data_IF_593341437117
#
_entry.id   IF_593341437117
#
_cell.length_a   1.000
_cell.length_b   1.000
_cell.length_c   1.000
_cell.angle_alpha   90.00
_cell.angle_beta   90.00
_cell.angle_gamma   90.00
#
_symmetry.space_group_name_H-M   'P 1'
#
loop_
_entity.id
_entity.type
_entity.pdbx_description
1 polymer ?
#
# COMPACT_ATOMS: atom_id res chain seq x y z
N UNK A 1 -4.44 19.35 16.54
CA UNK A 1 -4.16 17.82 16.77
C UNK A 1 -3.01 17.86 16.32
N UNK A 2 -1.87 17.07 16.68
CA UNK A 2 -0.98 17.27 16.39
C UNK A 2 -0.77 15.98 15.89
N UNK A 3 -1.03 15.73 13.92
CA UNK A 3 -0.89 14.38 13.23
C UNK A 3 0.18 13.36 13.53
N UNK A 4 0.22 12.16 14.11
CA UNK A 4 0.85 11.26 14.08
C UNK A 4 1.68 10.66 12.53
N UNK A 5 1.01 10.99 11.54
CA UNK A 5 1.54 11.02 10.19
C UNK A 5 1.06 12.07 9.19
N UNK A 6 1.45 12.65 8.52
CA UNK A 6 0.61 14.19 7.81
C UNK A 6 2.17 13.70 6.42
N UNK A 7 1.47 12.55 5.47
CA UNK A 7 1.76 12.68 4.46
C UNK A 7 0.72 11.82 3.73
N UNK A 8 1.37 11.90 1.88
CA UNK A 8 0.39 11.95 1.31
C UNK A 8 0.48 9.93 0.73
N UNK A 9 -0.94 9.29 0.64
CA UNK A 9 -1.01 8.14 0.94
C UNK A 9 -1.78 7.54 -0.37
N UNK A 10 -1.69 6.46 -0.61
CA UNK A 10 -2.56 5.91 -1.69
C UNK A 10 -2.72 4.55 -1.80
N UNK A 11 -3.35 3.63 -2.21
CA UNK A 11 -4.42 2.17 -2.57
C UNK A 11 -3.95 1.94 -3.69
N UNK A 12 -3.59 0.82 -4.02
CA UNK A 12 -4.30 -0.02 -4.81
C UNK A 12 -4.62 -1.42 -5.19
N UNK A 13 -5.43 -1.56 -5.34
CA UNK A 13 -5.89 -3.41 -5.44
C UNK A 13 -6.13 -4.00 -6.78
N UNK A 14 -5.44 -5.42 -6.60
CA UNK A 14 -4.98 -6.05 -7.58
C UNK A 14 -6.40 -6.30 -8.28
N UNK A 15 -6.40 -6.05 -9.99
CA UNK A 15 -8.00 -6.34 -10.80
C UNK A 15 -7.49 -7.73 -11.10
N UNK A 16 -8.49 -8.36 -11.91
CA UNK A 16 -8.63 -9.81 -11.91
C UNK A 16 -7.63 -10.14 -12.84
N UNK A 17 -7.62 -9.25 -13.76
CA UNK A 17 -5.72 -9.44 -14.76
C UNK A 17 -4.74 -9.94 -13.89
N UNK A 18 -5.03 -8.99 -12.97
CA UNK A 18 -3.60 -9.51 -12.27
C UNK A 18 -2.48 -7.78 -11.93
N UNK A 19 -3.19 -7.15 -12.72
CA UNK A 19 -2.60 -5.50 -12.51
C UNK A 19 -3.29 -5.08 -11.39
N UNK A 20 -2.36 -3.71 -10.98
CA UNK A 20 -2.60 -2.86 -9.86
C UNK A 20 -3.58 -2.04 -10.53
N UNK A 21 -4.13 -1.12 -10.11
CA UNK A 21 -5.20 -0.88 -10.52
C UNK A 21 -5.15 0.79 -8.66
N UNK A 22 -5.23 1.88 -9.06
CA UNK A 22 -5.04 3.10 -8.19
C UNK A 22 -6.77 2.76 -8.26
N UNK A 23 -6.93 2.99 -6.47
CA UNK A 23 -8.42 2.95 -6.25
C UNK A 23 -8.49 4.27 -5.56
N UNK A 24 -7.81 4.76 -4.37
CA UNK A 24 -7.52 5.98 -3.63
C UNK A 24 -6.28 6.80 -3.73
N UNK A 25 -6.34 8.20 -3.26
CA UNK A 25 -5.16 8.71 -3.29
C UNK A 25 -5.72 10.05 -2.08
N UNK A 26 -4.85 10.39 -1.65
CA UNK A 26 -4.92 10.94 -0.16
C UNK A 26 -4.91 13.19 -1.01
N UNK A 27 -4.63 12.98 -1.87
CA UNK A 27 -4.15 14.30 -2.95
C UNK A 27 -4.36 13.86 -4.37
N UNK A 28 -5.40 14.58 -5.24
CA UNK A 28 -5.25 14.45 -6.40
C UNK A 28 -4.12 15.04 -7.01
N UNK A 29 -3.34 15.33 -6.68
CA UNK A 29 -2.14 16.07 -7.65
C UNK A 29 -1.05 15.28 -7.17
N UNK A 30 -1.04 14.24 -6.22
CA UNK A 30 -0.41 12.83 -6.36
C UNK A 30 0.24 12.62 -7.39
N UNK A 31 1.43 12.90 -8.07
CA UNK A 31 1.63 12.29 -9.20
C UNK A 31 2.87 10.72 -8.90
N UNK A 32 2.22 9.87 -9.52
CA UNK A 32 2.79 8.36 -9.40
C UNK A 32 3.28 8.06 -11.02
N UNK A 33 4.41 8.06 -10.52
CA UNK A 33 5.67 7.44 -11.58
C UNK A 33 5.24 6.19 -11.77
N UNK A 34 6.11 5.53 -13.25
CA UNK A 34 6.05 4.06 -13.61
C UNK A 34 6.69 3.29 -12.88
N UNK A 35 7.93 4.05 -12.42
CA UNK A 35 8.73 3.25 -10.83
C UNK A 35 7.97 2.73 -10.22
N UNK A 36 6.91 4.28 -9.47
CA UNK A 36 6.11 3.77 -8.59
C UNK A 36 5.35 2.87 -8.76
N UNK A 37 5.02 2.58 -9.88
CA UNK A 37 4.26 1.40 -10.10
C UNK A 37 4.46 0.28 -10.21
N UNK A 38 5.92 0.48 -10.30
CA UNK A 38 6.62 -1.04 -10.74
C UNK A 38 7.21 -1.45 -9.39
N UNK A 39 7.51 -0.66 -8.89
CA UNK A 39 7.73 -0.90 -7.30
C UNK A 39 6.35 -1.41 -6.63
N UNK A 40 5.03 -0.67 -6.88
CA UNK A 40 4.07 -1.37 -6.12
C UNK A 40 3.74 -2.72 -6.52
N UNK A 41 3.90 -3.33 -7.77
CA UNK A 41 3.61 -4.39 -8.73
C UNK A 41 4.56 -5.62 -7.87
N UNK A 42 5.71 -4.76 -7.64
CA UNK A 42 7.00 -5.70 -6.91
C UNK A 42 6.33 -6.40 -5.83
N UNK A 43 6.32 -5.46 -5.21
CA UNK A 43 5.76 -5.65 -3.74
C UNK A 43 4.27 -6.23 -3.24
N UNK A 44 3.10 -6.56 -4.54
CA UNK A 44 2.16 -7.52 -4.90
C UNK A 44 2.54 -8.76 -5.28
N UNK A 45 3.48 -9.07 -6.10
CA UNK A 45 3.80 -9.97 -6.60
C UNK A 45 4.70 -10.45 -5.39
N UNK A 46 5.74 -10.01 -4.59
CA UNK A 46 6.65 -10.32 -3.43
C UNK A 46 5.58 -10.98 -2.42
N UNK A 47 4.60 -10.08 -2.20
CA UNK A 47 4.13 -9.87 -0.51
C UNK A 47 5.62 -9.09 0.32
N UNK A 48 6.13 -8.28 -0.13
CA UNK A 48 7.14 -8.04 0.88
C UNK A 48 7.17 -6.36 0.65
N UNK A 49 7.79 -5.46 1.84
CA UNK A 49 7.66 -4.31 1.80
C UNK A 49 8.67 -3.22 0.96
N UNK A 50 8.47 -2.49 -0.09
CA UNK A 50 9.44 -2.00 -0.80
C UNK A 50 9.61 -0.58 -1.16
N UNK A 51 10.22 0.12 -1.65
CA UNK A 51 10.44 1.25 -1.95
C UNK A 51 11.37 2.12 -0.64
N UNK A 52 10.87 3.70 -0.51
CA UNK A 52 11.75 4.56 0.09
C UNK A 52 12.03 4.11 1.85
N UNK A 53 13.38 3.61 1.89
CA UNK A 53 13.74 3.24 3.28
C UNK A 53 13.76 1.87 2.97
N UNK A 54 13.22 0.73 1.96
CA UNK A 54 13.97 -0.31 2.02
C UNK A 54 15.06 -0.87 0.36
N UNK A 55 15.53 -2.16 0.94
CA UNK A 55 16.56 -2.16 0.07
C UNK A 55 15.81 -2.36 -2.02
N UNK A 56 14.60 -2.69 -1.90
CA UNK A 56 13.93 -3.08 -3.31
C UNK A 56 13.43 -1.83 -3.58
N UNK A 57 13.67 -1.16 -4.50
CA UNK A 57 13.18 0.11 -5.56
C UNK A 57 13.42 1.24 -4.23
N UNK A 58 14.69 1.73 -3.71
CA UNK A 58 14.79 2.27 -3.18
C UNK A 58 14.80 3.78 -3.52
N UNK A 59 14.94 4.49 -5.00
CA UNK A 59 15.16 5.26 -5.43
C UNK A 59 13.40 5.88 -5.23
N UNK A 60 12.19 4.82 -5.43
CA UNK A 60 11.03 6.19 -5.13
C UNK A 60 11.07 6.23 -3.58
N UNK A 61 10.11 7.88 -3.59
CA UNK A 61 9.57 8.52 -2.40
C UNK A 61 8.63 7.62 -1.38
N UNK A 62 8.01 6.44 -2.47
CA UNK A 62 6.48 5.99 -1.56
C UNK A 62 7.34 4.87 -1.25
N UNK A 63 6.72 4.38 0.39
CA UNK A 63 6.87 3.01 0.89
C UNK A 63 5.66 2.21 0.87
N UNK A 64 5.87 1.53 0.05
CA UNK A 64 4.76 0.11 -0.10
C UNK A 64 4.33 -0.63 0.81
N UNK A 65 3.49 -1.29 1.25
CA UNK A 65 3.08 -2.16 2.05
C UNK A 65 2.33 -3.16 1.21
N UNK A 66 2.21 -4.33 1.34
CA UNK A 66 1.32 -5.18 1.17
C UNK A 66 0.36 -5.53 1.84
N UNK A 67 -0.63 -5.57 0.84
CA UNK A 67 -2.39 -6.13 1.92
C UNK A 67 -2.65 -7.28 1.68
N UNK A 68 -1.98 -8.25 2.94
CA UNK A 68 -1.73 -9.71 3.08
C UNK A 68 -3.22 -10.06 3.61
N UNK A 69 -3.87 -10.76 2.94
CA UNK A 69 -5.02 -11.56 3.24
C UNK A 69 -5.15 -12.85 3.70
N UNK A 70 -6.17 -13.55 3.88
CA UNK A 70 -5.92 -15.10 3.99
C UNK A 70 -5.61 -15.54 2.80
N UNK A 71 -6.67 -14.82 1.85
CA UNK A 71 -6.68 -15.58 -0.10
C UNK A 71 -5.37 -15.19 -0.52
N UNK A 72 -4.15 -14.57 -0.09
CA UNK A 72 -3.33 -13.58 -0.60
C UNK A 72 -3.53 -12.53 -1.03
N UNK A 73 -2.28 -11.30 -1.73
CA UNK A 73 -1.83 -10.29 -1.33
C UNK A 73 -3.22 -9.77 -1.87
N UNK A 74 -3.82 -8.99 -1.79
CA UNK A 74 -5.38 -8.06 -2.63
C UNK A 74 -5.06 -6.93 -2.97
N UNK A 75 -3.74 -6.17 -2.32
CA UNK A 75 -3.37 -4.73 -3.07
C UNK A 75 -2.28 -4.25 -2.44
N UNK A 76 -1.70 -3.14 -2.61
CA UNK A 76 -0.80 -2.42 -2.10
C UNK A 76 -1.10 -1.03 -1.27
N UNK A 77 -0.76 -0.93 -0.08
CA UNK A 77 -0.64 0.61 -0.28
C UNK A 77 0.45 1.86 -0.11
N UNK A 78 0.99 2.54 -0.57
CA UNK A 78 1.70 3.31 -1.16
C UNK A 78 1.61 4.79 0.02
N UNK A 79 2.70 5.23 0.73
CA UNK A 79 2.65 6.37 1.18
C UNK A 79 4.04 6.76 1.19
N UNK A 80 3.74 8.44 0.80
CA UNK A 80 4.94 9.06 0.35
C UNK A 80 5.60 9.67 1.57
N UNK A 81 7.00 8.60 2.44
CA UNK A 81 7.31 8.54 3.42
C UNK A 81 8.39 7.90 3.44
N UNK A 82 9.81 8.20 4.26
CA UNK A 82 11.07 7.05 4.15
C UNK A 82 10.18 6.15 5.23
N UNK A 83 10.74 5.11 5.14
CA UNK A 83 10.41 4.20 5.94
C UNK A 83 11.48 4.60 7.14
N UNK A 84 12.47 4.47 6.96
CA UNK A 84 14.08 4.44 8.09
C UNK A 84 13.84 6.01 8.83
N UNK A 85 13.26 6.77 8.51
CA UNK A 85 12.33 8.20 9.36
C UNK A 85 11.04 8.14 10.19
N UNK A 86 10.66 6.87 10.13
CA UNK A 86 9.83 6.04 10.69
C UNK A 86 10.21 5.82 12.54
N UNK A 87 9.94 6.49 13.25
CA UNK A 87 9.83 6.00 14.18
C UNK A 87 9.19 4.43 15.15
N UNK A 88 9.88 3.89 16.13
CA UNK A 88 9.06 2.52 16.03
C UNK A 88 8.03 2.39 16.78
N UNK A 89 7.23 3.29 17.42
CA UNK A 89 5.96 3.39 17.33
C UNK A 89 4.95 3.87 16.14
N UNK A 90 5.36 4.76 15.14
CA UNK A 90 5.30 4.84 14.15
C UNK A 90 4.84 3.69 13.30
N UNK A 91 5.87 3.30 13.04
CA UNK A 91 5.70 1.92 12.23
C UNK A 91 4.83 0.71 12.76
N UNK A 92 4.58 0.53 14.09
CA UNK A 92 3.76 -0.11 14.78
C UNK A 92 2.62 0.34 13.98
N UNK A 93 1.93 1.66 14.72
CA UNK A 93 1.02 1.47 14.45
C UNK A 93 0.41 1.42 13.05
N UNK A 94 1.26 2.36 12.03
CA UNK A 94 1.03 1.87 10.28
C UNK A 94 0.92 0.91 10.18
N UNK A 95 1.59 -0.56 10.62
CA UNK A 95 1.55 -1.60 10.47
C UNK A 95 0.10 -2.34 10.89
N UNK A 96 -0.20 -2.10 12.08
CA UNK A 96 -1.89 -1.99 12.67
C UNK A 96 -2.95 -1.57 11.95
N UNK A 97 -2.85 -0.30 11.47
CA UNK A 97 -3.78 0.61 10.23
C UNK A 97 -3.86 -0.15 8.90
N UNK A 98 -2.50 -0.41 8.15
CA UNK A 98 -2.07 -1.64 7.22
C UNK A 98 -3.11 -3.06 7.41
N UNK A 99 -3.13 -3.60 8.52
CA UNK A 99 -3.89 -4.58 8.81
C UNK A 99 -5.03 -4.54 8.78
N UNK A 100 -6.14 -3.37 9.94
CA UNK A 100 -6.72 -3.29 9.90
C UNK A 100 -7.75 -3.04 8.44
N UNK A 101 -7.17 -2.08 7.39
CA UNK A 101 -7.30 -2.03 6.17
C UNK A 101 -7.88 -2.98 5.19
N UNK A 102 -6.14 -3.91 5.44
CA UNK A 102 -6.49 -5.43 4.77
C UNK A 102 -7.61 -6.12 5.16
N UNK A 103 -8.20 -5.81 6.10
CA UNK A 103 -9.31 -6.86 6.68
C UNK A 103 -10.65 -7.02 6.23
N UNK A 104 -11.01 -5.26 6.02
CA UNK A 104 -11.84 -4.83 5.82
C UNK A 104 -12.11 -4.99 4.22
N UNK A 105 -10.99 -4.58 3.43
CA UNK A 105 -11.31 -4.33 1.78
C UNK A 105 -11.14 -6.11 1.35
N UNK A 106 -10.41 -7.08 2.44
CA UNK A 106 -10.49 -8.50 2.03
C UNK A 106 -12.50 -8.89 1.81
N UNK A 107 -12.46 -8.62 2.86
CA UNK A 107 -14.16 -8.71 3.17
C UNK A 107 -14.90 -7.79 2.12
N UNK A 108 -14.75 -6.67 2.21
CA UNK A 108 -15.33 -6.17 1.11
C UNK A 108 -15.20 -6.47 -0.78
N UNK A 109 -14.13 -6.87 -0.82
CA UNK A 109 -14.09 -8.24 -2.00
C UNK A 109 -15.03 -9.47 -2.03
N UNK A 110 -14.42 -9.54 -1.40
CA UNK A 110 -15.25 -11.35 -1.05
C UNK A 110 -16.93 -10.85 -1.29
N UNK A 111 -17.28 -10.02 -0.69
CA UNK A 111 -19.30 -9.00 -1.01
C UNK A 111 -19.26 -9.26 -1.93
N UNK A 112 -18.63 -8.56 -3.06
CA UNK A 112 -18.48 -8.10 -4.40
C UNK A 112 -18.10 -9.18 -5.57
N UNK A 113 -17.71 -10.32 -5.31
CA UNK A 113 -17.15 -11.52 -5.86
C UNK A 113 -19.04 -12.43 -6.12
N UNK A 114 -19.40 -12.76 -4.56
CA UNK A 114 -20.88 -13.30 -4.23
C UNK A 114 -21.77 -12.59 -4.85
N UNK A 115 -21.71 -11.24 -5.67
CA UNK A 115 -22.84 -10.60 -6.59
C UNK A 115 -22.74 -10.54 -7.90
N UNK A 116 -22.11 -11.68 -8.46
CA UNK A 116 -21.61 -11.70 -9.72
C UNK A 116 -22.16 -12.62 -10.30
#
# INVERSE_FOLDING_TARGET
>A
AKMILDVPALVFFREDDGSLKVWAKSSVDLAITEEDKAAATWTLDNGEVSGAGTYTYSDTQFYFIPMKSLEGIIGVIGILYNSKDLFPEQRRLLGTISNLITIVAAMWMSLKAERQ
#
